data_IF_575897368877
#
_entry.id   IF_575897368877
#
_cell.length_a   1.000
_cell.length_b   1.000
_cell.length_c   1.000
_cell.angle_alpha   90.00
_cell.angle_beta   90.00
_cell.angle_gamma   90.00
#
_symmetry.space_group_name_H-M   'P 1'
#
loop_
_entity.id
_entity.type
_entity.pdbx_description
1 polymer ?
2 polymer ?
3 polymer ?
4 water ?
#
# COMPACT_ATOMS: atom_id res chain seq x y z
N UNK A 31 -15.35 -7.64 23.65
CA UNK A 31 -15.93 -7.46 22.32
C UNK A 31 -17.39 -7.93 22.26
N UNK A 32 -18.31 -7.01 22.59
CA UNK A 32 -19.73 -7.29 22.45
C UNK A 32 -20.24 -6.77 21.10
N UNK A 33 -20.60 -7.70 20.20
CA UNK A 33 -20.91 -7.49 18.77
C UNK A 33 -21.84 -6.32 18.44
N UNK A 34 -22.76 -5.99 19.34
CA UNK A 34 -23.67 -4.85 19.15
C UNK A 34 -22.88 -3.54 19.08
N UNK A 35 -21.64 -3.57 19.57
CA UNK A 35 -20.85 -2.36 19.68
C UNK A 35 -19.65 -2.33 18.74
N UNK A 36 -19.59 -3.30 17.81
CA UNK A 36 -18.54 -3.31 16.79
C UNK A 36 -19.11 -3.13 15.39
N UNK A 37 -18.37 -2.46 14.52
CA UNK A 37 -18.77 -2.40 13.11
C UNK A 37 -18.86 -3.82 12.59
N UNK A 38 -19.89 -4.09 11.79
CA UNK A 38 -20.02 -5.36 11.11
C UNK A 38 -18.90 -5.57 10.11
N UNK A 39 -18.18 -6.68 10.25
CA UNK A 39 -17.05 -6.97 9.37
C UNK A 39 -17.31 -8.23 8.56
N UNK A 40 -18.52 -8.76 8.68
CA UNK A 40 -18.92 -9.91 7.88
C UNK A 40 -19.34 -9.49 6.49
N UNK A 41 -18.35 -9.06 5.72
CA UNK A 41 -18.51 -8.70 4.31
C UNK A 41 -17.54 -9.54 3.48
N UNK A 42 -17.80 -9.63 2.18
CA UNK A 42 -16.98 -10.41 1.28
C UNK A 42 -15.51 -9.97 1.34
N UNK A 43 -15.29 -8.68 1.41
CA UNK A 43 -13.92 -8.15 1.42
C UNK A 43 -13.78 -7.04 2.45
N UNK A 44 -12.57 -6.84 2.97
CA UNK A 44 -12.34 -5.76 3.91
C UNK A 44 -12.57 -4.41 3.22
N UNK A 45 -12.00 -4.25 2.03
CA UNK A 45 -12.20 -3.02 1.27
C UNK A 45 -10.96 -2.48 0.59
N UNK A 46 -11.12 -1.34 -0.09
CA UNK A 46 -10.04 -0.66 -0.80
C UNK A 46 -9.20 0.19 0.14
N UNK A 47 -7.88 0.21 -0.10
CA UNK A 47 -6.98 1.15 0.56
C UNK A 47 -6.16 1.88 -0.51
N UNK A 48 -6.45 3.17 -0.67
CA UNK A 48 -5.75 4.00 -1.65
C UNK A 48 -4.58 4.71 -0.99
N UNK A 49 -3.39 4.62 -1.59
CA UNK A 49 -2.25 5.36 -1.07
C UNK A 49 -1.81 6.36 -2.12
N UNK A 50 -1.72 7.63 -1.72
CA UNK A 50 -1.15 8.65 -2.59
C UNK A 50 0.26 8.93 -2.11
N UNK A 51 1.25 8.57 -2.92
CA UNK A 51 2.65 8.69 -2.53
C UNK A 51 3.32 9.81 -3.29
N UNK A 52 3.32 11.01 -2.71
CA UNK A 52 3.92 12.17 -3.37
C UNK A 52 5.34 12.45 -2.92
N UNK A 53 6.29 12.17 -3.81
CA UNK A 53 7.73 12.30 -3.52
C UNK A 53 8.34 13.47 -4.26
N UNK A 54 8.04 13.56 -5.55
CA UNK A 54 8.61 14.60 -6.40
C UNK A 54 7.58 15.66 -6.72
N UNK A 55 8.00 16.92 -6.61
CA UNK A 55 7.06 18.02 -6.78
C UNK A 55 7.55 19.00 -7.85
N UNK A 56 6.61 19.67 -8.50
CA UNK A 56 6.97 20.68 -9.50
C UNK A 56 7.78 21.81 -8.87
N UNK A 57 8.82 22.23 -9.57
CA UNK A 57 9.71 23.31 -9.16
C UNK A 57 8.97 24.58 -8.71
N UNK A 58 7.78 24.80 -9.26
CA UNK A 58 6.98 25.98 -8.92
C UNK A 58 6.53 25.98 -7.45
N UNK A 59 6.20 24.80 -6.95
CA UNK A 59 5.77 24.65 -5.55
C UNK A 59 6.90 25.03 -4.60
N UNK A 60 8.14 24.93 -5.08
CA UNK A 60 9.32 25.18 -4.27
C UNK A 60 9.52 24.14 -3.17
N UNK A 61 8.85 23.00 -3.32
CA UNK A 61 8.94 21.95 -2.32
C UNK A 61 9.99 20.91 -2.73
N UNK A 62 10.73 20.41 -1.74
CA UNK A 62 11.79 19.46 -2.00
C UNK A 62 11.33 18.01 -2.13
N UNK A 63 12.23 17.15 -2.59
CA UNK A 63 11.96 15.72 -2.66
C UNK A 63 11.71 15.19 -1.25
N UNK A 64 10.77 14.25 -1.13
CA UNK A 64 10.48 13.64 0.16
C UNK A 64 11.19 12.30 0.31
N UNK A 65 12.52 12.35 0.45
CA UNK A 65 13.32 11.14 0.63
C UNK A 65 12.82 10.30 1.79
N UNK A 66 12.64 9.00 1.56
CA UNK A 66 12.12 8.12 2.58
C UNK A 66 10.68 7.75 2.37
N UNK A 67 9.97 8.53 1.55
CA UNK A 67 8.56 8.25 1.33
C UNK A 67 8.28 6.93 0.60
N UNK A 68 9.21 6.47 -0.24
CA UNK A 68 9.00 5.21 -0.92
C UNK A 68 9.05 4.07 0.09
N UNK A 69 9.95 4.17 1.06
CA UNK A 69 9.99 3.18 2.13
C UNK A 69 8.67 3.18 2.89
N UNK A 70 8.12 4.37 3.11
CA UNK A 70 6.81 4.49 3.76
C UNK A 70 5.73 3.77 2.94
N UNK A 71 5.67 4.10 1.65
CA UNK A 71 4.66 3.52 0.76
C UNK A 71 4.75 1.99 0.71
N UNK A 72 5.97 1.46 0.61
CA UNK A 72 6.10 0.01 0.51
C UNK A 72 5.78 -0.66 1.86
N UNK A 73 6.16 -0.03 2.96
CA UNK A 73 5.82 -0.53 4.28
C UNK A 73 4.31 -0.57 4.45
N UNK A 74 3.66 0.51 4.05
CA UNK A 74 2.20 0.63 4.21
C UNK A 74 1.46 -0.34 3.29
N UNK A 75 1.98 -0.51 2.09
CA UNK A 75 1.40 -1.50 1.16
C UNK A 75 1.36 -2.88 1.81
N UNK A 76 2.52 -3.33 2.32
CA UNK A 76 2.60 -4.63 2.96
C UNK A 76 1.70 -4.76 4.22
N UNK A 77 1.66 -3.74 5.06
CA UNK A 77 0.89 -3.87 6.31
C UNK A 77 -0.62 -3.69 6.10
N UNK A 78 -1.02 -2.84 5.16
CA UNK A 78 -2.45 -2.73 4.86
C UNK A 78 -2.96 -3.93 4.08
N UNK A 79 -2.09 -4.53 3.24
CA UNK A 79 -2.48 -5.75 2.53
C UNK A 79 -2.66 -6.87 3.54
N UNK A 80 -1.79 -6.90 4.55
CA UNK A 80 -1.87 -7.92 5.60
C UNK A 80 -3.20 -7.88 6.34
N UNK A 81 -3.73 -6.68 6.55
CA UNK A 81 -5.01 -6.49 7.22
C UNK A 81 -6.17 -7.04 6.39
N UNK A 82 -5.98 -7.10 5.08
CA UNK A 82 -7.02 -7.60 4.17
C UNK A 82 -7.48 -6.60 3.12
N UNK A 83 -6.90 -5.41 3.12
CA UNK A 83 -7.21 -4.40 2.11
C UNK A 83 -6.68 -4.75 0.72
N UNK A 84 -7.41 -4.31 -0.29
CA UNK A 84 -6.89 -4.24 -1.65
C UNK A 84 -6.16 -2.91 -1.78
N UNK A 85 -4.84 -2.94 -1.60
CA UNK A 85 -4.08 -1.69 -1.58
C UNK A 85 -3.67 -1.29 -2.99
N UNK A 86 -3.88 -0.03 -3.32
CA UNK A 86 -3.43 0.48 -4.62
C UNK A 86 -2.69 1.81 -4.42
N UNK A 87 -1.49 1.89 -4.95
CA UNK A 87 -0.62 3.04 -4.75
C UNK A 87 -0.48 3.87 -6.04
N UNK A 88 -0.63 5.18 -5.90
CA UNK A 88 -0.45 6.10 -7.01
C UNK A 88 0.66 7.09 -6.63
N UNK A 89 1.64 7.27 -7.52
CA UNK A 89 2.81 8.09 -7.21
C UNK A 89 2.76 9.49 -7.82
N UNK A 90 3.27 10.47 -7.07
CA UNK A 90 3.47 11.83 -7.57
C UNK A 90 2.21 12.38 -8.26
N UNK A 91 1.09 12.38 -7.55
CA UNK A 91 -0.18 12.79 -8.15
C UNK A 91 -0.37 14.31 -8.14
N UNK A 92 -0.87 14.84 -9.25
CA UNK A 92 -1.28 16.24 -9.29
C UNK A 92 -2.52 16.38 -8.42
N UNK A 93 -2.88 17.62 -8.09
CA UNK A 93 -4.09 17.88 -7.31
C UNK A 93 -5.32 17.31 -8.04
N UNK A 94 -5.35 17.49 -9.36
CA UNK A 94 -6.46 17.02 -10.17
C UNK A 94 -6.54 15.50 -10.16
N UNK A 95 -5.38 14.85 -10.15
CA UNK A 95 -5.35 13.39 -10.13
C UNK A 95 -5.86 12.86 -8.79
N UNK A 96 -5.40 13.47 -7.70
CA UNK A 96 -5.87 13.09 -6.36
C UNK A 96 -7.38 13.24 -6.26
N UNK A 97 -7.89 14.37 -6.72
CA UNK A 97 -9.32 14.62 -6.70
C UNK A 97 -10.10 13.58 -7.51
N UNK A 98 -9.61 13.26 -8.70
CA UNK A 98 -10.33 12.34 -9.56
C UNK A 98 -10.29 10.91 -9.05
N UNK A 99 -9.16 10.51 -8.47
CA UNK A 99 -9.02 9.16 -7.92
C UNK A 99 -9.99 8.93 -6.76
N UNK A 100 -10.05 9.89 -5.84
CA UNK A 100 -10.90 9.72 -4.67
C UNK A 100 -12.38 9.81 -5.08
N UNK A 101 -12.67 10.72 -6.00
CA UNK A 101 -14.02 10.85 -6.54
C UNK A 101 -14.46 9.54 -7.20
N UNK A 102 -13.59 8.99 -8.05
CA UNK A 102 -13.84 7.68 -8.67
C UNK A 102 -14.10 6.60 -7.63
N UNK A 103 -13.21 6.49 -6.64
CA UNK A 103 -13.35 5.51 -5.59
C UNK A 103 -14.70 5.66 -4.89
N UNK A 104 -15.11 6.90 -4.63
CA UNK A 104 -16.39 7.14 -3.96
C UNK A 104 -17.58 6.69 -4.82
N UNK A 105 -17.37 6.59 -6.13
CA UNK A 105 -18.44 6.21 -7.05
C UNK A 105 -18.44 4.71 -7.38
N UNK A 106 -17.44 3.99 -6.90
CA UNK A 106 -17.44 2.53 -7.06
C UNK A 106 -18.41 1.89 -6.08
N UNK A 107 -18.70 0.61 -6.32
CA UNK A 107 -19.66 -0.11 -5.49
C UNK A 107 -18.99 -0.82 -4.33
N UNK A 108 -19.14 -0.28 -3.11
CA UNK A 108 -18.53 -0.87 -1.92
C UNK A 108 -19.52 -1.73 -1.13
N UNK A 109 -20.59 -2.17 -1.78
CA UNK A 109 -21.65 -2.91 -1.08
C UNK A 109 -21.10 -4.11 -0.31
N UNK A 110 -20.15 -4.82 -0.92
CA UNK A 110 -19.62 -6.04 -0.34
C UNK A 110 -18.27 -5.86 0.32
N UNK A 111 -17.94 -4.61 0.64
CA UNK A 111 -16.73 -4.24 1.38
C UNK A 111 -17.13 -3.74 2.78
N UNK A 112 -16.31 -4.01 3.80
CA UNK A 112 -16.62 -3.58 5.18
C UNK A 112 -16.26 -2.12 5.49
N UNK A 113 -15.26 -1.58 4.79
CA UNK A 113 -14.77 -0.26 5.10
C UNK A 113 -13.92 0.28 3.98
N UNK A 114 -13.40 1.49 4.15
CA UNK A 114 -12.58 2.13 3.12
C UNK A 114 -11.44 2.87 3.80
N UNK A 115 -10.26 2.83 3.21
CA UNK A 115 -9.12 3.56 3.77
C UNK A 115 -8.40 4.33 2.68
N UNK A 116 -7.83 5.47 3.07
CA UNK A 116 -7.05 6.27 2.16
C UNK A 116 -5.87 6.84 2.96
N UNK A 117 -4.67 6.72 2.40
CA UNK A 117 -3.45 7.21 3.05
C UNK A 117 -2.79 8.26 2.17
N UNK A 118 -2.52 9.43 2.74
CA UNK A 118 -1.93 10.53 2.01
C UNK A 118 -0.53 10.80 2.53
N UNK A 119 0.46 10.72 1.65
CA UNK A 119 1.85 10.93 2.00
C UNK A 119 2.36 12.11 1.18
N UNK A 120 2.54 13.27 1.82
CA UNK A 120 2.96 14.43 1.07
C UNK A 120 3.46 15.54 1.97
N UNK A 121 3.84 16.64 1.35
CA UNK A 121 4.04 17.91 2.04
C UNK A 121 2.66 18.44 2.41
N UNK A 122 2.60 19.32 3.41
CA UNK A 122 1.33 19.91 3.80
C UNK A 122 1.48 21.23 4.51
N UNK A 123 0.34 21.88 4.72
CA UNK A 123 0.22 23.06 5.59
C UNK A 123 -1.10 22.87 6.31
N UNK A 124 -1.47 23.77 7.21
CA UNK A 124 -2.71 23.60 7.97
C UNK A 124 -3.91 23.44 7.03
N UNK A 125 -4.65 22.33 7.19
CA UNK A 125 -5.85 22.00 6.42
C UNK A 125 -5.64 21.62 4.94
N UNK A 126 -4.40 21.63 4.47
CA UNK A 126 -4.13 21.30 3.07
C UNK A 126 -3.03 20.26 2.90
N UNK A 127 -3.06 19.57 1.75
CA UNK A 127 -2.00 18.65 1.40
C UNK A 127 -1.51 19.02 0.01
N UNK A 128 -0.23 18.74 -0.27
CA UNK A 128 0.35 19.08 -1.55
C UNK A 128 0.16 17.98 -2.57
N UNK A 129 -0.36 18.37 -3.73
CA UNK A 129 -0.24 17.56 -4.92
C UNK A 129 1.10 17.92 -5.53
N UNK A 130 1.44 17.27 -6.63
CA UNK A 130 2.71 17.52 -7.30
C UNK A 130 2.85 18.99 -7.74
N UNK A 131 1.71 19.65 -7.93
CA UNK A 131 1.70 20.98 -8.55
C UNK A 131 1.12 22.09 -7.69
N UNK A 132 0.66 21.74 -6.49
CA UNK A 132 0.11 22.75 -5.59
C UNK A 132 -0.64 22.14 -4.42
N UNK A 133 -1.41 22.97 -3.73
CA UNK A 133 -2.14 22.53 -2.54
C UNK A 133 -3.62 22.32 -2.81
N UNK A 134 -4.19 21.32 -2.16
CA UNK A 134 -5.62 21.10 -2.21
C UNK A 134 -6.14 20.89 -0.78
N UNK A 135 -7.32 21.43 -0.47
CA UNK A 135 -7.85 21.27 0.88
C UNK A 135 -8.16 19.80 1.16
N UNK A 136 -7.75 19.32 2.32
CA UNK A 136 -7.97 17.93 2.67
C UNK A 136 -9.47 17.61 2.71
N UNK A 137 -10.27 18.57 3.15
CA UNK A 137 -11.71 18.38 3.22
C UNK A 137 -12.38 18.13 1.87
N UNK A 138 -11.76 18.63 0.79
CA UNK A 138 -12.28 18.39 -0.56
C UNK A 138 -12.08 16.94 -0.98
N UNK A 139 -11.03 16.32 -0.45
CA UNK A 139 -10.76 14.93 -0.76
C UNK A 139 -11.69 13.99 0.01
N UNK A 140 -11.97 14.33 1.27
CA UNK A 140 -12.79 13.45 2.10
C UNK A 140 -14.28 13.63 1.81
N UNK A 141 -14.64 14.77 1.23
CA UNK A 141 -16.04 15.13 1.02
C UNK A 141 -16.82 14.13 0.14
N UNK A 142 -16.12 13.47 -0.78
CA UNK A 142 -16.76 12.53 -1.70
C UNK A 142 -17.40 11.36 -0.97
N UNK A 143 -16.90 11.08 0.23
CA UNK A 143 -17.31 9.92 0.99
C UNK A 143 -18.39 10.19 2.03
N UNK A 144 -18.85 11.44 2.07
CA UNK A 144 -19.95 11.83 2.96
C UNK A 144 -21.13 10.89 2.77
N UNK A 145 -21.86 10.62 3.84
CA UNK A 145 -22.91 9.61 3.83
C UNK A 145 -23.95 9.77 2.75
N UNK A 146 -24.29 11.02 2.43
CA UNK A 146 -25.28 11.29 1.41
C UNK A 146 -24.69 11.18 -0.01
N UNK A 147 -23.36 11.20 -0.12
CA UNK A 147 -22.70 11.19 -1.43
C UNK A 147 -22.10 9.84 -1.81
N UNK A 148 -22.01 8.95 -0.82
CA UNK A 148 -21.38 7.65 -1.02
C UNK A 148 -22.20 6.59 -0.28
N UNK A 149 -23.32 6.23 -0.87
CA UNK A 149 -24.30 5.38 -0.20
C UNK A 149 -23.82 3.98 0.15
N UNK A 150 -22.92 3.43 -0.66
CA UNK A 150 -22.48 2.06 -0.40
C UNK A 150 -21.42 1.98 0.71
N UNK A 151 -21.04 3.13 1.24
CA UNK A 151 -20.17 3.16 2.42
C UNK A 151 -20.90 3.70 3.63
N UNK A 152 -22.20 3.93 3.49
CA UNK A 152 -23.01 4.40 4.60
C UNK A 152 -22.94 3.40 5.76
N UNK A 153 -22.76 3.92 6.98
CA UNK A 153 -22.68 3.13 8.21
C UNK A 153 -21.40 2.26 8.30
N UNK A 154 -20.47 2.52 7.40
CA UNK A 154 -19.19 1.80 7.37
C UNK A 154 -18.04 2.78 7.63
N UNK A 155 -16.97 2.30 8.28
CA UNK A 155 -15.90 3.25 8.62
C UNK A 155 -15.11 3.71 7.41
N UNK A 156 -14.81 5.00 7.39
CA UNK A 156 -14.05 5.61 6.33
C UNK A 156 -12.80 6.21 6.96
N UNK A 157 -11.64 5.64 6.66
CA UNK A 157 -10.43 5.93 7.42
C UNK A 157 -9.44 6.73 6.58
N UNK A 158 -8.97 7.85 7.11
CA UNK A 158 -7.94 8.63 6.40
C UNK A 158 -6.70 8.79 7.24
N UNK A 159 -5.56 8.34 6.71
CA UNK A 159 -4.28 8.44 7.41
C UNK A 159 -3.47 9.49 6.67
N UNK A 160 -3.03 10.53 7.39
CA UNK A 160 -2.44 11.69 6.75
C UNK A 160 -1.06 12.00 7.29
N UNK A 161 -0.04 11.70 6.49
CA UNK A 161 1.34 12.06 6.80
C UNK A 161 1.70 13.31 6.01
N UNK A 162 1.67 14.43 6.71
CA UNK A 162 1.92 15.74 6.11
C UNK A 162 2.05 16.76 7.23
N UNK A 163 2.88 17.78 7.03
CA UNK A 163 2.95 18.87 8.00
C UNK A 163 1.59 19.56 8.07
N UNK A 164 1.31 20.18 9.21
CA UNK A 164 0.07 20.93 9.38
C UNK A 164 0.39 22.36 9.82
N UNK A 165 1.62 22.76 9.55
CA UNK A 165 2.13 24.04 10.00
C UNK A 165 3.62 23.93 10.24
N UNK A 166 4.22 24.98 10.79
CA UNK A 166 5.67 25.04 10.94
C UNK A 166 6.13 25.04 12.41
N UNK A 167 5.19 24.97 13.34
CA UNK A 167 5.55 24.90 14.75
C UNK A 167 6.33 23.63 15.09
N UNK A 168 7.26 23.74 16.02
CA UNK A 168 8.03 22.60 16.50
C UNK A 168 7.74 22.35 17.97
N UNK A 169 7.72 21.09 18.36
CA UNK A 169 7.48 20.70 19.75
C UNK A 169 8.82 20.45 20.44
N UNK A 170 9.23 21.37 21.31
CA UNK A 170 10.54 21.26 21.94
C UNK A 170 10.61 20.12 22.97
N UNK A 171 9.45 19.58 23.32
CA UNK A 171 9.39 18.50 24.30
C UNK A 171 9.76 18.95 25.70
N UNK A 172 9.58 18.05 26.66
CA UNK A 172 9.91 18.32 28.05
C UNK A 172 10.32 17.01 28.74
N UNK A 173 11.37 17.07 29.55
CA UNK A 173 11.87 15.85 30.19
C UNK A 173 10.94 15.37 31.31
N UNK B 5 -35.77 6.66 10.37
CA UNK B 5 -34.51 6.81 11.11
C UNK B 5 -33.33 7.16 10.22
N UNK B 6 -32.59 8.20 10.61
CA UNK B 6 -31.49 8.74 9.81
C UNK B 6 -30.17 8.68 10.55
N UNK B 7 -29.09 8.78 9.79
CA UNK B 7 -27.73 8.85 10.34
C UNK B 7 -27.08 10.15 9.85
N UNK B 8 -26.22 10.77 10.67
CA UNK B 8 -25.57 12.01 10.23
C UNK B 8 -24.67 11.73 9.02
N UNK B 9 -24.62 12.65 8.06
CA UNK B 9 -23.82 12.43 6.85
C UNK B 9 -22.33 12.56 7.17
N UNK B 10 -22.01 13.12 8.33
CA UNK B 10 -20.62 13.30 8.76
C UNK B 10 -20.13 12.16 9.66
N UNK B 11 -21.01 11.22 9.96
CA UNK B 11 -20.66 10.09 10.82
C UNK B 11 -19.74 9.07 10.15
N UNK B 12 -19.02 8.34 10.99
CA UNK B 12 -18.24 7.17 10.58
C UNK B 12 -16.95 7.48 9.83
N UNK B 13 -16.41 8.68 10.04
CA UNK B 13 -15.06 9.00 9.54
C UNK B 13 -14.05 8.89 10.68
N UNK B 14 -12.81 8.54 10.36
CA UNK B 14 -11.73 8.69 11.32
C UNK B 14 -10.56 9.28 10.57
N UNK B 15 -9.88 10.26 11.19
CA UNK B 15 -8.70 10.85 10.56
C UNK B 15 -7.54 10.59 11.50
N UNK B 16 -6.50 9.94 11.00
CA UNK B 16 -5.32 9.71 11.80
C UNK B 16 -4.25 10.61 11.23
N UNK B 17 -4.03 11.77 11.86
CA UNK B 17 -2.99 12.69 11.39
C UNK B 17 -1.68 12.39 12.05
N UNK B 18 -0.59 12.59 11.32
CA UNK B 18 0.74 12.32 11.85
C UNK B 18 1.13 13.29 12.96
N UNK B 19 0.47 14.44 13.00
CA UNK B 19 0.88 15.49 13.92
C UNK B 19 -0.34 16.36 14.28
N UNK B 20 -0.17 17.23 15.27
CA UNK B 20 -1.27 18.09 15.70
C UNK B 20 -1.37 19.33 14.81
N UNK B 21 -2.53 20.01 14.81
CA UNK B 21 -2.67 21.19 13.95
C UNK B 21 -1.63 22.25 14.28
N UNK B 22 -1.12 22.91 13.24
CA UNK B 22 -0.13 23.95 13.39
C UNK B 22 1.31 23.46 13.42
N UNK B 23 1.50 22.14 13.49
CA UNK B 23 2.83 21.59 13.73
C UNK B 23 3.45 20.87 12.54
N UNK B 24 4.78 20.90 12.51
CA UNK B 24 5.60 20.16 11.56
C UNK B 24 5.39 18.66 11.77
N UNK B 25 5.66 17.87 10.73
CA UNK B 25 5.62 16.43 10.85
C UNK B 25 6.97 15.89 10.34
N UNK B 26 7.65 15.10 11.17
CA UNK B 26 9.03 14.71 10.91
C UNK B 26 9.20 13.47 10.06
N UNK B 27 10.22 13.49 9.20
CA UNK B 27 10.48 12.39 8.30
C UNK B 27 11.99 12.14 8.26
N UNK B 28 12.40 10.91 8.53
CA UNK B 28 13.79 10.51 8.34
C UNK B 28 14.03 10.24 6.86
N UNK B 29 15.03 10.91 6.25
CA UNK B 29 15.31 10.71 4.82
C UNK B 29 15.68 9.26 4.49
N UNK B 30 16.26 8.56 5.45
CA UNK B 30 16.71 7.19 5.23
C UNK B 30 15.73 6.11 5.67
N UNK B 31 14.84 6.44 6.60
CA UNK B 31 13.99 5.41 7.19
C UNK B 31 12.50 5.63 6.97
N UNK B 32 12.11 6.85 6.60
CA UNK B 32 10.71 7.18 6.39
C UNK B 32 10.17 8.06 7.50
N UNK B 33 8.91 8.44 7.39
CA UNK B 33 8.31 9.33 8.38
C UNK B 33 8.16 8.60 9.71
N UNK B 34 8.26 9.36 10.80
CA UNK B 34 8.13 8.76 12.12
C UNK B 34 6.78 8.08 12.28
N UNK B 35 5.74 8.77 11.83
CA UNK B 35 4.38 8.30 11.97
C UNK B 35 4.15 6.97 11.23
N UNK B 36 4.60 6.89 9.98
CA UNK B 36 4.42 5.65 9.23
C UNK B 36 5.23 4.52 9.83
N UNK B 37 6.47 4.81 10.26
CA UNK B 37 7.29 3.77 10.87
C UNK B 37 6.55 3.15 12.05
N UNK B 38 5.99 4.01 12.91
CA UNK B 38 5.32 3.57 14.11
C UNK B 38 4.04 2.81 13.78
N UNK B 39 3.28 3.36 12.85
CA UNK B 39 2.01 2.77 12.43
C UNK B 39 2.23 1.36 11.85
N UNK B 40 3.22 1.20 10.99
CA UNK B 40 3.45 -0.12 10.43
C UNK B 40 3.92 -1.09 11.48
N UNK B 41 4.77 -0.61 12.39
CA UNK B 41 5.31 -1.46 13.44
C UNK B 41 4.19 -2.03 14.30
N UNK B 42 3.29 -1.14 14.73
CA UNK B 42 2.16 -1.51 15.59
C UNK B 42 1.18 -2.41 14.84
N UNK B 43 0.88 -2.06 13.59
CA UNK B 43 -0.02 -2.91 12.79
C UNK B 43 0.55 -4.30 12.60
N UNK B 44 1.84 -4.40 12.30
CA UNK B 44 2.47 -5.69 12.05
C UNK B 44 2.27 -6.63 13.24
N UNK B 45 2.36 -6.09 14.45
CA UNK B 45 2.27 -6.91 15.64
C UNK B 45 0.84 -7.07 16.15
N UNK B 46 0.03 -6.01 16.09
CA UNK B 46 -1.27 -6.01 16.75
C UNK B 46 -2.48 -5.74 15.86
N UNK B 47 -2.24 -5.51 14.58
CA UNK B 47 -3.28 -5.08 13.65
C UNK B 47 -4.51 -5.96 13.57
N UNK B 48 -4.36 -7.25 13.80
CA UNK B 48 -5.50 -8.17 13.74
C UNK B 48 -6.05 -8.51 15.12
N UNK B 49 -5.52 -7.87 16.15
CA UNK B 49 -5.90 -8.20 17.52
C UNK B 49 -6.60 -7.06 18.23
N UNK B 50 -6.18 -5.84 17.92
CA UNK B 50 -6.64 -4.67 18.70
C UNK B 50 -7.63 -3.79 17.96
N UNK B 51 -8.38 -3.00 18.72
CA UNK B 51 -9.34 -2.06 18.14
C UNK B 51 -8.58 -0.87 17.58
N UNK B 52 -9.16 -0.17 16.61
CA UNK B 52 -8.39 0.85 15.89
C UNK B 52 -7.86 1.97 16.80
N UNK B 53 -8.65 2.38 17.79
CA UNK B 53 -8.17 3.40 18.70
C UNK B 53 -7.06 2.89 19.62
N UNK B 54 -7.08 1.61 19.95
CA UNK B 54 -5.98 1.01 20.71
C UNK B 54 -4.71 1.07 19.88
N UNK B 55 -4.82 0.69 18.63
CA UNK B 55 -3.70 0.74 17.69
C UNK B 55 -3.18 2.16 17.60
N UNK B 56 -4.07 3.13 17.37
CA UNK B 56 -3.62 4.50 17.12
C UNK B 56 -3.05 5.18 18.37
N UNK B 57 -3.57 4.80 19.54
CA UNK B 57 -3.02 5.29 20.81
C UNK B 57 -1.59 4.77 21.01
N UNK B 58 -1.38 3.50 20.69
CA UNK B 58 -0.03 2.92 20.76
C UNK B 58 0.91 3.62 19.79
N UNK B 59 0.40 3.96 18.60
CA UNK B 59 1.16 4.76 17.66
C UNK B 59 1.52 6.13 18.25
N UNK B 60 0.54 6.79 18.89
CA UNK B 60 0.79 8.07 19.56
C UNK B 60 1.96 7.95 20.52
N UNK B 61 1.93 6.92 21.37
CA UNK B 61 3.00 6.75 22.36
C UNK B 61 4.36 6.42 21.71
N UNK B 62 4.36 5.56 20.70
CA UNK B 62 5.60 5.19 20.01
C UNK B 62 6.26 6.42 19.41
N UNK B 63 5.46 7.26 18.74
CA UNK B 63 5.98 8.47 18.11
C UNK B 63 6.47 9.44 19.18
N UNK B 64 5.68 9.56 20.25
CA UNK B 64 5.99 10.48 21.34
C UNK B 64 7.29 10.11 22.07
N UNK B 65 7.55 8.81 22.19
CA UNK B 65 8.62 8.34 23.06
C UNK B 65 9.89 7.90 22.36
N UNK B 66 9.75 7.23 21.22
CA UNK B 66 10.92 6.61 20.60
C UNK B 66 11.60 7.50 19.56
N UNK B 67 10.99 8.63 19.24
CA UNK B 67 11.57 9.53 18.24
C UNK B 67 11.91 10.91 18.80
N UNK B 68 13.05 11.42 18.36
CA UNK B 68 13.49 12.77 18.66
C UNK B 68 14.41 13.25 17.53
N UNK B 69 14.19 14.47 17.04
CA UNK B 69 14.93 14.95 15.87
C UNK B 69 16.41 15.21 16.16
N UNK B 70 17.22 15.08 15.11
CA UNK B 70 18.64 15.41 15.18
C UNK B 70 18.95 16.42 14.09
N UNK B 71 19.68 17.47 14.44
CA UNK B 71 20.09 18.47 13.45
C UNK B 71 21.29 19.26 13.96
N UNK B 72 22.14 19.70 13.05
CA UNK B 72 23.23 20.60 13.41
C UNK B 72 22.73 22.03 13.55
N UNK B 73 21.52 22.27 13.05
CA UNK B 73 20.83 23.53 13.24
C UNK B 73 20.09 23.42 14.56
N UNK B 74 20.49 24.22 15.56
CA UNK B 74 19.91 24.18 16.90
C UNK B 74 18.39 24.35 16.86
N UNK B 75 17.91 25.13 15.91
CA UNK B 75 16.47 25.39 15.79
C UNK B 75 15.69 24.12 15.52
N UNK B 76 16.34 23.14 14.90
CA UNK B 76 15.67 21.89 14.52
C UNK B 76 16.12 20.66 15.33
N UNK B 77 16.93 20.89 16.35
CA UNK B 77 17.53 19.81 17.13
C UNK B 77 16.67 19.41 18.34
N UNK B 78 16.54 18.11 18.53
CA UNK B 78 15.92 17.52 19.72
C UNK B 78 14.44 17.89 19.86
N UNK B 79 13.74 17.92 18.73
CA UNK B 79 12.31 18.22 18.71
C UNK B 79 11.49 16.93 18.78
N UNK B 80 10.23 17.07 19.16
CA UNK B 80 9.37 15.92 19.41
C UNK B 80 8.09 16.02 18.60
N UNK B 81 7.28 14.97 18.63
CA UNK B 81 6.06 14.94 17.84
C UNK B 81 5.01 14.08 18.48
N UNK B 82 3.76 14.54 18.44
CA UNK B 82 2.61 13.71 18.81
C UNK B 82 1.59 13.71 17.66
N UNK B 83 1.11 12.52 17.26
CA UNK B 83 0.05 12.51 16.25
C UNK B 83 -1.30 12.93 16.84
N UNK B 84 -2.33 12.88 16.00
CA UNK B 84 -3.60 13.46 16.38
C UNK B 84 -4.69 12.65 15.70
N UNK B 85 -5.53 11.98 16.49
CA UNK B 85 -6.57 11.13 15.95
C UNK B 85 -7.91 11.82 16.11
N UNK B 86 -8.66 11.93 15.01
CA UNK B 86 -9.98 12.56 15.10
C UNK B 86 -11.03 11.49 14.77
N UNK B 87 -11.85 11.12 15.75
CA UNK B 87 -12.80 10.04 15.52
C UNK B 87 -14.24 10.51 15.52
N UNK B 88 -14.94 10.24 14.42
CA UNK B 88 -16.39 10.37 14.34
C UNK B 88 -17.01 8.99 14.21
N UNK B 89 -16.27 7.95 14.59
CA UNK B 89 -16.78 6.58 14.53
C UNK B 89 -17.89 6.34 15.55
N UNK B 90 -18.80 5.42 15.19
CA UNK B 90 -19.97 5.14 16.00
C UNK B 90 -19.93 3.73 16.58
N UNK B 91 -18.90 2.98 16.21
CA UNK B 91 -18.69 1.62 16.73
C UNK B 91 -17.19 1.35 16.86
N UNK B 92 -16.86 0.27 17.55
CA UNK B 92 -15.49 -0.21 17.62
C UNK B 92 -15.14 -0.90 16.32
N UNK B 93 -13.90 -0.68 15.86
CA UNK B 93 -13.41 -1.24 14.61
C UNK B 93 -12.28 -2.21 14.87
N UNK B 94 -12.54 -3.49 14.61
CA UNK B 94 -11.49 -4.52 14.53
C UNK B 94 -11.35 -4.97 13.09
N UNK B 95 -10.11 -5.17 12.64
CA UNK B 95 -9.85 -5.71 11.32
C UNK B 95 -9.88 -7.23 11.39
N UNK B 96 -11.04 -7.79 11.71
CA UNK B 96 -11.16 -9.22 11.92
C UNK B 96 -11.50 -9.95 10.63
N UNK C 13 13.70 -24.48 9.56
CA UNK C 13 15.06 -24.18 9.98
C UNK C 13 15.89 -23.65 8.81
N UNK C 14 16.24 -24.53 7.89
CA UNK C 14 16.89 -24.11 6.64
C UNK C 14 15.93 -23.27 5.83
N UNK C 15 14.63 -23.48 6.07
CA UNK C 15 13.57 -22.75 5.39
C UNK C 15 13.64 -21.24 5.53
N UNK C 16 13.77 -20.76 6.77
CA UNK C 16 13.88 -19.32 6.98
C UNK C 16 15.21 -18.83 6.42
N UNK C 17 16.25 -19.62 6.60
CA UNK C 17 17.58 -19.27 6.09
C UNK C 17 17.52 -19.11 4.58
N UNK C 18 16.79 -20.00 3.93
CA UNK C 18 16.62 -19.99 2.48
C UNK C 18 15.85 -18.74 2.06
N UNK C 19 14.74 -18.46 2.74
CA UNK C 19 13.93 -17.29 2.43
C UNK C 19 14.76 -16.03 2.60
N UNK C 20 15.50 -15.96 3.71
CA UNK C 20 16.31 -14.79 4.01
C UNK C 20 17.38 -14.59 2.94
N UNK C 21 18.10 -15.66 2.61
CA UNK C 21 19.17 -15.59 1.62
C UNK C 21 18.60 -15.24 0.25
N UNK C 22 17.49 -15.86 -0.11
CA UNK C 22 16.86 -15.59 -1.40
C UNK C 22 16.41 -14.13 -1.49
N UNK C 23 15.83 -13.64 -0.40
CA UNK C 23 15.39 -12.24 -0.33
C UNK C 23 16.56 -11.28 -0.45
N UNK C 24 17.67 -11.60 0.20
CA UNK C 24 18.83 -10.73 0.24
C UNK C 24 19.67 -10.83 -1.04
N UNK C 25 19.26 -11.71 -1.95
CA UNK C 25 19.96 -11.86 -3.22
C UNK C 25 21.34 -12.48 -3.09
N UNK C 26 21.46 -13.47 -2.21
CA UNK C 26 22.72 -14.16 -1.99
C UNK C 26 22.75 -15.50 -2.73
N UNK C 27 23.20 -15.45 -3.99
CA UNK C 27 23.20 -16.60 -4.88
C UNK C 27 23.89 -17.83 -4.29
N UNK C 28 25.12 -17.64 -3.83
CA UNK C 28 25.91 -18.76 -3.33
C UNK C 28 25.31 -19.40 -2.09
N UNK C 29 24.79 -18.57 -1.19
CA UNK C 29 24.17 -19.08 0.03
C UNK C 29 22.95 -19.93 -0.31
N UNK C 30 22.11 -19.41 -1.20
CA UNK C 30 20.98 -20.18 -1.72
C UNK C 30 21.43 -21.52 -2.31
N UNK C 31 22.47 -21.51 -3.14
CA UNK C 31 22.90 -22.76 -3.77
C UNK C 31 23.40 -23.75 -2.72
N UNK C 32 24.10 -23.25 -1.70
CA UNK C 32 24.58 -24.09 -0.61
C UNK C 32 23.42 -24.67 0.20
N UNK C 33 22.44 -23.82 0.51
CA UNK C 33 21.28 -24.24 1.27
C UNK C 33 20.50 -25.33 0.53
N UNK C 34 20.27 -25.12 -0.77
CA UNK C 34 19.59 -26.10 -1.59
C UNK C 34 20.37 -27.41 -1.69
N UNK C 35 21.69 -27.31 -1.88
CA UNK C 35 22.52 -28.50 -2.03
C UNK C 35 22.55 -29.29 -0.72
N UNK C 36 22.20 -28.62 0.37
CA UNK C 36 22.17 -29.25 1.68
C UNK C 36 20.76 -29.62 2.14
N UNK C 37 19.83 -29.62 1.19
CA UNK C 37 18.52 -30.20 1.42
C UNK C 37 17.43 -29.26 1.90
N UNK C 38 17.62 -27.95 1.74
CA UNK C 38 16.57 -27.00 2.12
C UNK C 38 15.33 -27.23 1.25
N UNK C 39 14.16 -27.05 1.85
CA UNK C 39 12.89 -27.20 1.15
C UNK C 39 12.70 -26.05 0.19
N UNK C 40 12.74 -26.37 -1.11
CA UNK C 40 12.62 -25.34 -2.16
C UNK C 40 11.29 -24.61 -2.08
N UNK C 41 10.29 -25.26 -1.51
CA UNK C 41 8.95 -24.68 -1.42
C UNK C 41 8.62 -24.20 -0.02
N UNK C 42 9.66 -23.92 0.76
CA UNK C 42 9.48 -23.34 2.10
C UNK C 42 8.70 -22.04 1.98
N UNK C 43 7.94 -21.70 3.00
CA UNK C 43 7.22 -20.45 2.97
C UNK C 43 7.05 -19.88 4.36
N UNK C 44 6.91 -18.57 4.45
CA UNK C 44 6.64 -17.96 5.73
C UNK C 44 5.16 -18.10 6.06
N UNK C 45 4.74 -17.50 7.15
CA UNK C 45 3.35 -17.62 7.62
C UNK C 45 2.35 -17.03 6.63
N UNK C 46 2.82 -16.18 5.73
CA UNK C 46 1.96 -15.52 4.75
C UNK C 46 2.02 -16.20 3.39
N UNK C 47 2.62 -17.39 3.34
CA UNK C 47 2.71 -18.17 2.12
C UNK C 47 3.73 -17.68 1.12
N UNK C 48 4.62 -16.79 1.56
CA UNK C 48 5.67 -16.20 0.74
C UNK C 48 6.79 -17.20 0.58
N UNK C 49 7.10 -17.58 -0.65
CA UNK C 49 8.15 -18.58 -0.93
C UNK C 49 9.41 -17.90 -1.45
N UNK C 50 10.55 -18.61 -1.44
CA UNK C 50 11.77 -18.07 -2.02
C UNK C 50 11.60 -17.64 -3.48
N UNK C 51 10.82 -18.38 -4.27
CA UNK C 51 10.57 -17.98 -5.64
C UNK C 51 9.80 -16.64 -5.72
N UNK C 52 8.83 -16.44 -4.84
CA UNK C 52 8.16 -15.13 -4.75
C UNK C 52 9.18 -14.04 -4.47
N UNK C 53 10.02 -14.29 -3.47
CA UNK C 53 10.95 -13.26 -2.99
C UNK C 53 11.92 -12.87 -4.10
N UNK C 54 12.42 -13.86 -4.81
CA UNK C 54 13.39 -13.58 -5.86
C UNK C 54 12.72 -12.90 -7.05
N UNK C 55 11.44 -13.21 -7.26
CA UNK C 55 10.68 -12.59 -8.34
C UNK C 55 10.41 -11.10 -8.07
N UNK C 56 10.14 -10.76 -6.82
CA UNK C 56 9.84 -9.36 -6.47
C UNK C 56 11.11 -8.52 -6.45
N UNK C 57 12.18 -9.11 -5.95
CA UNK C 57 13.42 -8.37 -5.76
C UNK C 57 14.35 -8.42 -6.98
N UNK C 58 14.01 -9.26 -7.96
CA UNK C 58 14.69 -9.25 -9.24
C UNK C 58 15.95 -10.07 -9.37
N UNK C 59 16.09 -11.08 -8.52
CA UNK C 59 17.29 -11.92 -8.51
C UNK C 59 17.17 -13.10 -9.47
N UNK C 60 17.50 -12.82 -10.72
CA UNK C 60 17.33 -13.75 -11.84
C UNK C 60 18.02 -15.09 -11.65
N UNK C 61 19.28 -15.06 -11.22
CA UNK C 61 20.05 -16.29 -11.11
C UNK C 61 19.50 -17.19 -10.02
N UNK C 62 18.90 -16.58 -9.00
CA UNK C 62 18.34 -17.33 -7.88
C UNK C 62 17.03 -17.99 -8.31
N UNK C 63 16.24 -17.25 -9.08
CA UNK C 63 15.03 -17.81 -9.70
C UNK C 63 15.40 -19.09 -10.45
N UNK C 64 16.45 -19.01 -11.26
CA UNK C 64 16.90 -20.16 -12.04
C UNK C 64 17.24 -21.37 -11.17
N UNK C 65 17.98 -21.14 -10.08
CA UNK C 65 18.35 -22.21 -9.17
C UNK C 65 17.13 -22.84 -8.50
N UNK C 66 16.22 -22.01 -8.02
CA UNK C 66 15.03 -22.50 -7.35
C UNK C 66 14.20 -23.36 -8.29
N UNK C 67 14.01 -22.91 -9.52
CA UNK C 67 13.26 -23.68 -10.50
C UNK C 67 13.95 -25.01 -10.78
N UNK C 68 15.28 -24.99 -10.84
CA UNK C 68 16.04 -26.21 -11.07
C UNK C 68 15.83 -27.24 -9.96
N UNK C 69 15.55 -26.78 -8.75
CA UNK C 69 15.29 -27.66 -7.63
C UNK C 69 13.80 -27.98 -7.51
N UNK C 70 13.02 -27.61 -8.54
CA UNK C 70 11.62 -27.98 -8.58
C UNK C 70 10.70 -27.07 -7.79
N UNK C 71 11.06 -25.79 -7.70
CA UNK C 71 10.19 -24.80 -7.07
C UNK C 71 8.84 -24.77 -7.79
N UNK C 72 7.77 -24.66 -7.02
CA UNK C 72 6.42 -24.55 -7.57
C UNK C 72 6.31 -23.19 -8.22
N UNK C 73 6.26 -23.16 -9.55
CA UNK C 73 6.21 -21.91 -10.28
C UNK C 73 4.89 -21.17 -10.03
N UNK C 74 3.86 -21.90 -9.62
CA UNK C 74 2.55 -21.31 -9.40
C UNK C 74 2.14 -21.23 -7.94
N UNK C 75 3.11 -21.21 -7.03
CA UNK C 75 2.81 -21.12 -5.62
C UNK C 75 2.01 -19.85 -5.33
N UNK C 76 0.95 -19.99 -4.54
CA UNK C 76 0.07 -18.88 -4.23
C UNK C 76 0.20 -18.52 -2.75
N UNK C 77 0.45 -17.26 -2.44
CA UNK C 77 0.62 -16.87 -1.04
C UNK C 77 -0.75 -16.62 -0.38
N UNK C 78 -0.75 -16.04 0.83
CA UNK C 78 -2.02 -15.85 1.56
C UNK C 78 -2.96 -14.90 0.85
N UNK C 79 -2.43 -14.13 -0.10
CA UNK C 79 -3.23 -13.10 -0.74
C UNK C 79 -3.57 -13.48 -2.16
N UNK C 80 -3.25 -14.72 -2.53
CA UNK C 80 -3.53 -15.22 -3.86
C UNK C 80 -2.47 -14.86 -4.89
N UNK C 81 -1.38 -14.22 -4.46
CA UNK C 81 -0.33 -13.79 -5.39
C UNK C 81 0.63 -14.91 -5.71
N UNK C 82 1.00 -15.00 -6.98
CA UNK C 82 1.98 -15.97 -7.45
C UNK C 82 3.28 -15.25 -7.79
N UNK C 83 4.36 -16.02 -8.06
CA UNK C 83 5.60 -15.31 -8.37
C UNK C 83 5.50 -14.47 -9.64
N UNK C 84 4.65 -14.89 -10.59
CA UNK C 84 4.44 -14.10 -11.78
C UNK C 84 3.80 -12.76 -11.45
N UNK C 85 2.85 -12.77 -10.51
CA UNK C 85 2.33 -11.51 -9.99
C UNK C 85 3.47 -10.63 -9.48
N UNK C 86 4.37 -11.21 -8.68
CA UNK C 86 5.44 -10.44 -8.04
C UNK C 86 6.34 -9.79 -9.08
N UNK C 87 6.75 -10.58 -10.06
CA UNK C 87 7.64 -10.09 -11.11
C UNK C 87 6.97 -9.00 -11.96
N UNK C 88 5.69 -9.19 -12.27
CA UNK C 88 4.98 -8.21 -13.08
C UNK C 88 4.81 -6.89 -12.34
N UNK C 89 4.56 -6.98 -11.03
CA UNK C 89 4.38 -5.78 -10.21
C UNK C 89 5.70 -5.03 -10.05
N UNK C 90 6.75 -5.76 -9.70
CA UNK C 90 8.05 -5.15 -9.45
C UNK C 90 8.70 -4.72 -10.76
N UNK C 91 8.18 -5.26 -11.85
CA UNK C 91 8.63 -4.88 -13.18
C UNK C 91 9.86 -5.57 -13.72
N UNK C 92 10.06 -6.83 -13.35
CA UNK C 92 11.27 -7.55 -13.78
C UNK C 92 11.01 -8.38 -15.02
N UNK C 93 11.32 -7.81 -16.19
CA UNK C 93 10.93 -8.37 -17.48
C UNK C 93 11.52 -9.76 -17.76
N UNK C 94 12.80 -9.93 -17.52
CA UNK C 94 13.44 -11.20 -17.81
C UNK C 94 12.89 -12.31 -16.91
N UNK C 95 12.56 -11.97 -15.67
CA UNK C 95 12.02 -12.96 -14.75
C UNK C 95 10.59 -13.36 -15.17
N UNK C 96 9.81 -12.39 -15.65
CA UNK C 96 8.49 -12.68 -16.20
C UNK C 96 8.60 -13.73 -17.31
N UNK C 97 9.57 -13.58 -18.21
CA UNK C 97 9.74 -14.52 -19.31
C UNK C 97 10.10 -15.91 -18.82
N UNK C 98 11.03 -15.97 -17.87
CA UNK C 98 11.46 -17.23 -17.29
C UNK C 98 10.33 -17.98 -16.57
N UNK C 99 9.56 -17.26 -15.77
CA UNK C 99 8.42 -17.88 -15.10
C UNK C 99 7.44 -18.49 -16.11
N UNK C 100 7.10 -17.73 -17.15
CA UNK C 100 6.19 -18.20 -18.20
C UNK C 100 6.73 -19.44 -18.91
N UNK C 101 8.04 -19.47 -19.14
CA UNK C 101 8.70 -20.60 -19.79
C UNK C 101 8.58 -21.88 -18.96
N UNK C 102 8.47 -21.71 -17.64
CA UNK C 102 8.35 -22.84 -16.71
C UNK C 102 6.91 -23.13 -16.29
N UNK C 103 5.95 -22.62 -17.06
CA UNK C 103 4.56 -22.99 -16.87
C UNK C 103 3.75 -22.10 -15.96
N UNK C 104 4.25 -20.91 -15.63
CA UNK C 104 3.49 -19.99 -14.79
C UNK C 104 2.15 -19.68 -15.47
N UNK C 105 1.11 -19.62 -14.66
CA UNK C 105 -0.23 -19.31 -15.11
C UNK C 105 -0.30 -17.82 -15.41
N UNK C 106 -0.38 -17.48 -16.69
CA UNK C 106 -0.37 -16.08 -17.13
C UNK C 106 -1.62 -15.34 -16.64
N UNK C 107 -2.68 -16.08 -16.37
CA UNK C 107 -3.93 -15.46 -15.91
C UNK C 107 -4.29 -15.73 -14.46
N UNK C 108 -3.32 -16.13 -13.66
CA UNK C 108 -3.57 -16.35 -12.24
C UNK C 108 -4.22 -15.10 -11.63
N UNK C 109 -5.22 -15.34 -10.79
CA UNK C 109 -5.98 -14.25 -10.20
C UNK C 109 -5.77 -14.26 -8.70
N UNK C 110 -5.41 -13.12 -8.12
CA UNK C 110 -5.23 -13.06 -6.67
C UNK C 110 -6.57 -12.93 -5.95
N UNK C 111 -6.53 -12.72 -4.63
CA UNK C 111 -7.77 -12.71 -3.88
C UNK C 111 -8.72 -11.54 -4.18
N UNK C 112 -8.19 -10.46 -4.75
CA UNK C 112 -9.03 -9.36 -5.24
C UNK C 112 -9.14 -9.37 -6.77
N UNK C 113 -8.81 -10.51 -7.37
CA UNK C 113 -9.00 -10.68 -8.81
C UNK C 113 -7.98 -10.01 -9.70
N UNK C 114 -6.88 -9.52 -9.13
CA UNK C 114 -5.82 -8.96 -9.95
C UNK C 114 -5.04 -10.05 -10.66
N UNK C 115 -4.79 -9.86 -11.94
CA UNK C 115 -3.96 -10.76 -12.73
C UNK C 115 -2.61 -10.08 -12.93
N UNK C 116 -1.60 -10.84 -13.40
CA UNK C 116 -0.33 -10.16 -13.68
C UNK C 116 -0.49 -9.00 -14.67
N UNK C 117 -1.39 -9.14 -15.64
CA UNK C 117 -1.64 -8.07 -16.60
C UNK C 117 -2.18 -6.81 -15.90
N UNK C 118 -3.06 -6.99 -14.90
CA UNK C 118 -3.51 -5.84 -14.12
C UNK C 118 -2.32 -5.13 -13.47
N UNK C 119 -1.44 -5.90 -12.85
CA UNK C 119 -0.28 -5.32 -12.15
C UNK C 119 0.63 -4.55 -13.11
N UNK C 120 0.92 -5.16 -14.26
CA UNK C 120 1.79 -4.50 -15.22
C UNK C 120 1.15 -3.22 -15.78
N UNK C 121 -0.16 -3.26 -16.00
CA UNK C 121 -0.84 -2.10 -16.58
C UNK C 121 -0.87 -0.95 -15.58
N UNK C 122 -1.07 -1.28 -14.31
CA UNK C 122 -1.11 -0.27 -13.26
C UNK C 122 0.27 0.34 -13.03
N UNK C 123 1.30 -0.49 -12.96
CA UNK C 123 2.65 0.00 -12.65
C UNK C 123 3.38 0.61 -13.84
N UNK C 124 2.89 0.36 -15.05
CA UNK C 124 3.40 1.04 -16.23
C UNK C 124 4.51 0.30 -16.96
N UNK C 125 4.54 -1.02 -16.84
CA UNK C 125 5.56 -1.80 -17.52
C UNK C 125 5.06 -2.29 -18.87
N UNK C 126 5.36 -1.52 -19.91
CA UNK C 126 4.83 -1.75 -21.24
C UNK C 126 5.34 -3.06 -21.87
N UNK C 127 6.63 -3.34 -21.69
CA UNK C 127 7.21 -4.56 -22.26
C UNK C 127 6.65 -5.80 -21.59
N UNK C 128 6.45 -5.73 -20.27
CA UNK C 128 5.83 -6.84 -19.56
C UNK C 128 4.40 -7.03 -20.02
N UNK C 129 3.67 -5.94 -20.24
CA UNK C 129 2.33 -6.03 -20.83
C UNK C 129 2.39 -6.80 -22.17
N UNK C 130 3.35 -6.45 -23.02
CA UNK C 130 3.47 -7.09 -24.34
C UNK C 130 3.73 -8.58 -24.22
N UNK C 131 4.63 -8.93 -23.32
CA UNK C 131 5.00 -10.32 -23.10
C UNK C 131 3.82 -11.11 -22.57
N UNK C 132 3.09 -10.54 -21.63
CA UNK C 132 1.94 -11.22 -21.06
C UNK C 132 0.89 -11.47 -22.13
N UNK C 133 0.60 -10.43 -22.91
CA UNK C 133 -0.35 -10.55 -24.02
C UNK C 133 0.06 -11.66 -25.00
N UNK C 134 1.34 -11.69 -25.37
CA UNK C 134 1.84 -12.70 -26.29
C UNK C 134 1.76 -14.11 -25.72
N UNK C 135 1.72 -14.21 -24.40
CA UNK C 135 1.61 -15.50 -23.72
C UNK C 135 0.19 -15.86 -23.26
N UNK C 136 -0.78 -15.13 -23.80
CA UNK C 136 -2.18 -15.49 -23.63
C UNK C 136 -2.93 -14.76 -22.53
N UNK C 137 -2.37 -13.66 -22.03
CA UNK C 137 -3.04 -12.89 -20.99
C UNK C 137 -4.41 -12.42 -21.44
N UNK C 138 -5.37 -12.50 -20.53
CA UNK C 138 -6.77 -12.15 -20.79
C UNK C 138 -6.95 -10.64 -20.65
N UNK C 139 -7.06 -9.95 -21.78
CA UNK C 139 -7.21 -8.49 -21.77
C UNK C 139 -8.51 -8.04 -21.09
N UNK C 140 -9.50 -8.93 -21.05
CA UNK C 140 -10.82 -8.58 -20.55
C UNK C 140 -11.02 -8.93 -19.08
N UNK C 141 -9.99 -9.48 -18.44
CA UNK C 141 -10.08 -9.87 -17.03
C UNK C 141 -10.53 -8.74 -16.12
N UNK C 142 -11.58 -8.98 -15.35
CA UNK C 142 -12.06 -8.03 -14.37
C UNK C 142 -11.58 -8.43 -12.99
N UNK C 143 -11.03 -7.49 -12.25
CA UNK C 143 -10.69 -7.79 -10.86
C UNK C 143 -11.98 -7.72 -10.03
N UNK C 144 -11.86 -7.86 -8.72
CA UNK C 144 -13.05 -7.93 -7.86
C UNK C 144 -13.91 -6.67 -7.94
N UNK C 145 -13.28 -5.54 -8.26
CA UNK C 145 -13.94 -4.25 -8.40
C UNK C 145 -14.55 -4.04 -9.79
N UNK C 146 -14.39 -5.02 -10.67
CA UNK C 146 -14.95 -4.93 -12.01
C UNK C 146 -14.07 -4.15 -12.97
N UNK C 147 -12.79 -4.01 -12.63
CA UNK C 147 -11.87 -3.26 -13.47
C UNK C 147 -10.92 -4.13 -14.27
N UNK C 148 -10.71 -3.75 -15.53
CA UNK C 148 -9.80 -4.45 -16.42
C UNK C 148 -8.42 -3.84 -16.33
N UNK C 149 -7.41 -4.51 -16.89
CA UNK C 149 -6.10 -3.87 -16.95
C UNK C 149 -6.14 -2.52 -17.70
N UNK C 150 -6.96 -2.44 -18.75
CA UNK C 150 -7.15 -1.17 -19.44
C UNK C 150 -7.61 -0.07 -18.48
N UNK C 151 -8.63 -0.36 -17.67
CA UNK C 151 -9.11 0.64 -16.70
C UNK C 151 -7.97 1.15 -15.81
N UNK C 152 -7.12 0.23 -15.35
CA UNK C 152 -6.06 0.61 -14.43
C UNK C 152 -5.02 1.49 -15.12
N UNK C 153 -4.70 1.16 -16.37
CA UNK C 153 -3.75 1.94 -17.15
C UNK C 153 -4.29 3.36 -17.35
N UNK C 154 -5.57 3.48 -17.66
CA UNK C 154 -6.22 4.79 -17.75
C UNK C 154 -6.18 5.55 -16.42
N UNK C 155 -6.52 4.88 -15.33
CA UNK C 155 -6.58 5.54 -14.02
C UNK C 155 -5.22 6.09 -13.65
N UNK C 156 -4.16 5.38 -14.06
CA UNK C 156 -2.83 5.77 -13.63
C UNK C 156 -2.02 6.51 -14.71
N UNK C 157 -2.68 6.88 -15.80
CA UNK C 157 -2.06 7.71 -16.82
C UNK C 157 -1.05 6.97 -17.69
N UNK C 158 -1.20 5.66 -17.81
CA UNK C 158 -0.30 4.87 -18.64
C UNK C 158 -0.91 4.70 -20.03
N UNK C 159 -0.84 5.77 -20.81
CA UNK C 159 -1.55 5.89 -22.09
C UNK C 159 -1.14 4.89 -23.16
N UNK C 160 0.16 4.67 -23.31
CA UNK C 160 0.65 3.75 -24.32
C UNK C 160 0.18 2.32 -24.04
N UNK C 161 0.24 1.94 -22.78
CA UNK C 161 -0.30 0.65 -22.33
C UNK C 161 -1.80 0.57 -22.57
N UNK C 162 -2.53 1.63 -22.25
CA UNK C 162 -3.97 1.64 -22.46
C UNK C 162 -4.28 1.41 -23.95
N UNK C 163 -3.50 2.06 -24.81
CA UNK C 163 -3.68 1.90 -26.26
C UNK C 163 -3.43 0.46 -26.71
N UNK C 164 -2.36 -0.15 -26.20
CA UNK C 164 -2.06 -1.53 -26.53
C UNK C 164 -3.17 -2.50 -26.07
N UNK C 165 -3.65 -2.32 -24.84
CA UNK C 165 -4.73 -3.15 -24.29
C UNK C 165 -6.02 -2.99 -25.06
N UNK C 166 -6.34 -1.76 -25.45
CA UNK C 166 -7.58 -1.50 -26.16
C UNK C 166 -7.54 -2.18 -27.52
N UNK C 167 -6.38 -2.14 -28.17
CA UNK C 167 -6.25 -2.77 -29.47
C UNK C 167 -6.29 -4.28 -29.37
N UNK C 168 -5.73 -4.83 -28.30
CA UNK C 168 -5.70 -6.27 -28.12
C UNK C 168 -7.09 -6.84 -27.85
N UNK C 169 -7.97 -6.04 -27.25
CA UNK C 169 -9.30 -6.48 -26.85
C UNK C 169 -10.15 -6.94 -28.03
N UNK C 170 -9.96 -6.30 -29.17
CA UNK C 170 -10.78 -6.60 -30.34
C UNK C 170 -9.91 -7.04 -31.52
#
# INVERSE_FOLDING_TARGET
>A
AKPDRSSFVPSLFSKKKKNVTMRSIKTTRDRVPTYQYNMNFEKLGKCIIINNKNFDKVTGMGVRNGTDKDAEALFKCFRSLGFDVIVYNDCSCAKMQDLLKKASEEDHTNAACFACILLSHGEENVIYGKDGVTPIKDLTAHFRGDRCKTLLEKPKLFFIQACRGTELDDGIQAD
>B
ANPRYKIPVEADFLFAYSTVPGYYSWRSPGRGSWFVQALCSILEEHGKDLEIMQILTRVNDRVARHFESQSDDPHFHEKKQIPCVVSMLTKELYFSQLEHHHHHH
>C
MRGSHHHHHHGSDLGKKLLDAASAGQDDEVRILMANGADVNASNQQGWTPLHATAEYGHLEIVDVLLAYGADVNASDSYGSTPLHSAAWAGHLEIVDVLLAHGADVNASDNYGWTPLHLAAHTGHLEIVDVLLANGADVNANNWWGKTPFDLAIDNGNEDIAEVLQKAAKL
#
